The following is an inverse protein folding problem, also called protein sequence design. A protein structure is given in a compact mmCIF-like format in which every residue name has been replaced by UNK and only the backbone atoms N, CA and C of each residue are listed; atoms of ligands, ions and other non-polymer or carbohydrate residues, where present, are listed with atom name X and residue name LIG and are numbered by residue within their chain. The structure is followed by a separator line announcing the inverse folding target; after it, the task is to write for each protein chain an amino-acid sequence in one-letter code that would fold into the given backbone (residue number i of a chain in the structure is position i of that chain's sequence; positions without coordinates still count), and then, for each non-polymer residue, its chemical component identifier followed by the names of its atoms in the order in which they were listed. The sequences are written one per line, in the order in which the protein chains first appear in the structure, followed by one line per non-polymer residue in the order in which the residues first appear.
data_IF_948403651837
#
_entry.id   IF_948403651837
#
_cell.length_a   1.000
_cell.length_b   1.000
_cell.length_c   1.000
_cell.angle_alpha   90.00
_cell.angle_beta   90.00
_cell.angle_gamma   90.00
#
_symmetry.space_group_name_H-M   'P 1'
#
loop_
_entity.id
_entity.type
_entity.pdbx_description
1 polymer ?
#
# COMPACT_ATOMS: atom_id res chain seq x y z
N UNK A 1 -19.63 -4.04 28.02
CA UNK A 1 -20.69 -4.37 26.81
C UNK A 1 -20.02 -3.62 25.63
N UNK A 2 -19.75 -4.47 24.62
CA UNK A 2 -19.35 -4.12 23.24
C UNK A 2 -20.88 -3.37 22.77
N UNK A 3 -21.22 -1.95 21.99
CA UNK A 3 -21.88 -1.39 21.39
C UNK A 3 -21.61 -1.04 20.31
N UNK A 4 -20.77 -1.00 19.47
CA UNK A 4 -20.21 -1.02 18.08
C UNK A 4 -19.14 -1.40 17.66
N UNK A 5 -19.14 -2.33 16.39
CA UNK A 5 -17.85 -2.92 15.96
C UNK A 5 -18.31 -2.79 14.49
N UNK A 6 -17.50 -2.16 14.27
CA UNK A 6 -17.00 -1.94 11.92
C UNK A 6 -15.44 -2.05 12.09
N UNK A 7 -15.51 -2.38 10.67
CA UNK A 7 -13.82 -2.74 10.27
C UNK A 7 -12.84 -1.40 10.96
N UNK A 8 -13.32 -0.63 11.23
CA UNK A 8 -12.50 0.69 11.58
C UNK A 8 -12.36 1.24 13.20
N UNK A 9 -13.57 0.87 13.75
CA UNK A 9 -13.15 1.31 15.26
C UNK A 9 -14.70 0.04 16.15
N UNK A 10 -14.45 -0.26 17.22
CA UNK A 10 -14.78 -0.84 17.97
C UNK A 10 -14.91 0.15 19.21
N UNK A 11 -16.22 0.40 19.81
CA UNK A 11 -16.84 1.04 20.96
C UNK A 11 -17.11 0.53 22.20
N UNK A 12 -16.64 0.33 22.94
CA UNK A 12 -17.31 -0.41 24.13
C UNK A 12 -17.62 0.65 25.34
N UNK A 13 -18.61 0.15 25.99
CA UNK A 13 -19.37 0.60 27.43
C UNK A 13 -18.50 -0.37 28.73
N UNK A 14 -18.16 0.74 29.04
CA UNK A 14 -17.78 0.24 30.62
C UNK A 14 -18.84 -0.18 31.67
N UNK A 15 -19.04 -0.95 32.42
CA UNK A 15 -20.07 -1.24 33.50
C UNK A 15 -18.91 -0.78 34.99
N UNK A 16 -19.25 0.63 35.11
CA UNK A 16 -18.90 1.36 36.31
C UNK A 16 -19.65 0.64 37.67
N UNK A 17 -19.00 0.56 38.83
CA UNK A 17 -19.62 0.74 40.28
C UNK A 17 -20.25 1.95 40.10
N UNK A 18 -21.18 2.25 41.22
CA UNK A 18 -21.59 3.48 41.68
C UNK A 18 -20.45 4.39 42.17
N UNK A 19 -19.78 3.93 43.08
CA UNK A 19 -18.31 4.67 43.66
C UNK A 19 -17.28 4.92 42.58
N UNK A 20 -17.14 3.87 41.46
CA UNK A 20 -16.05 4.48 40.55
C UNK A 20 -16.94 5.86 40.12
N UNK A 21 -18.04 5.31 39.15
CA UNK A 21 -18.58 6.84 39.06
C UNK A 21 -18.69 8.48 39.74
N UNK A 22 -18.83 8.09 41.17
CA UNK A 22 -18.41 9.59 41.57
C UNK A 22 -17.24 9.98 41.87
N UNK A 23 -15.97 8.82 41.70
CA UNK A 23 -14.82 9.19 41.45
C UNK A 23 -14.05 9.64 40.08
N UNK A 24 -14.44 8.56 39.16
CA UNK A 24 -13.72 9.10 37.82
C UNK A 24 -14.53 10.10 36.69
N UNK A 25 -13.41 10.67 36.46
CA UNK A 25 -13.77 11.29 35.31
C UNK A 25 -13.86 10.88 33.69
N UNK A 26 -13.87 9.51 33.53
CA UNK A 26 -13.48 9.13 32.36
C UNK A 26 -14.57 8.98 31.62
N UNK A 27 -14.89 9.25 30.33
CA UNK A 27 -15.78 8.45 29.89
C UNK A 27 -16.64 6.95 29.89
N UNK A 28 -18.38 7.15 30.37
CA UNK A 28 -18.82 5.21 29.96
C UNK A 28 -17.84 4.87 28.79
N UNK A 29 -18.10 5.36 27.63
CA UNK A 29 -18.16 4.49 26.61
C UNK A 29 -16.47 4.94 25.69
N UNK A 30 -15.90 4.16 25.40
CA UNK A 30 -14.12 4.59 24.61
C UNK A 30 -14.31 3.62 23.59
N UNK A 31 -13.99 4.35 22.54
CA UNK A 31 -13.60 3.77 21.24
C UNK A 31 -11.96 3.64 20.87
N UNK A 32 -11.66 2.32 20.38
CA UNK A 32 -10.83 1.95 19.79
C UNK A 32 -10.58 2.13 18.53
N UNK A 33 -9.78 2.62 17.66
CA UNK A 33 -9.83 2.52 16.49
C UNK A 33 -8.80 1.55 16.41
N UNK A 34 -8.80 1.14 15.10
CA UNK A 34 -8.49 0.01 13.99
C UNK A 34 -7.39 0.59 13.10
N UNK A 35 -5.81 0.46 13.41
CA UNK A 35 -5.13 0.39 12.44
C UNK A 35 -5.45 -0.08 10.84
N UNK A 36 -5.64 0.68 10.10
CA UNK A 36 -5.78 0.01 8.79
C UNK A 36 -4.88 0.42 7.71
N UNK A 37 -4.34 -1.05 7.04
CA UNK A 37 -3.44 -0.83 6.25
C UNK A 37 -2.02 0.52 6.23
N UNK A 38 -1.50 0.42 7.28
CA UNK A 38 -0.42 0.62 8.02
C UNK A 38 0.77 0.49 7.19
N UNK A 39 1.70 0.91 6.56
CA UNK A 39 2.88 0.14 6.12
C UNK A 39 4.05 0.50 7.45
N UNK A 40 4.57 -1.21 7.49
CA UNK A 40 5.61 -1.30 8.35
C UNK A 40 6.99 -0.71 7.96
N UNK A 41 8.25 -0.65 8.34
CA UNK A 41 9.33 -0.64 8.10
C UNK A 41 10.52 -1.37 7.26
N UNK A 42 9.57 -2.74 6.94
CA UNK A 42 9.81 -3.38 5.97
C UNK A 42 9.16 -3.42 4.95
N UNK A 43 8.30 -2.94 4.90
CA UNK A 43 7.06 -2.36 3.56
C UNK A 43 5.58 -3.52 4.14
N UNK A 44 5.85 -4.20 4.51
CA UNK A 44 4.65 -5.11 5.16
C UNK A 44 3.56 -4.18 5.62
N UNK A 45 2.43 -4.63 5.87
CA UNK A 45 0.91 -4.19 5.98
C UNK A 45 0.53 -4.51 7.21
N UNK A 46 0.41 -3.64 8.31
CA UNK A 46 -0.73 -3.39 8.87
C UNK A 46 -2.14 -3.30 9.24
N UNK A 47 -3.33 -4.25 9.33
CA UNK A 47 -4.12 -4.35 9.30
C UNK A 47 -4.87 -5.06 10.20
N UNK A 48 -6.02 -4.20 11.38
CA UNK A 48 -6.48 -4.91 12.52
C UNK A 48 -7.83 -5.00 12.04
N UNK A 49 -7.59 -6.83 12.45
CA UNK A 49 -9.84 -6.77 12.57
C UNK A 49 -10.35 -7.30 13.34
N UNK A 50 -11.14 -6.83 13.81
CA UNK A 50 -12.05 -6.84 15.18
C UNK A 50 -12.21 -8.45 15.24
N UNK A 51 -12.29 -8.87 16.34
CA UNK A 51 -12.64 -10.40 16.63
C UNK A 51 -14.03 -10.51 17.38
N UNK A 52 -14.59 -9.45 18.00
CA UNK A 52 -15.12 -9.63 19.25
C UNK A 52 -16.95 -8.77 18.10
N UNK A 53 -17.76 -9.28 18.74
CA UNK A 53 -18.86 -8.56 18.21
C UNK A 53 -19.58 -8.01 19.36
N UNK A 54 -20.32 -7.16 18.19
CA UNK A 54 -21.99 -5.85 18.75
C UNK A 54 -22.52 -7.05 19.90
N UNK A 55 -22.85 -6.52 21.41
CA UNK A 55 -23.68 -7.09 22.28
C UNK A 55 -22.66 -7.88 22.79
N UNK A 56 -21.77 -8.20 22.81
CA UNK A 56 -20.88 -9.09 23.09
C UNK A 56 -20.44 -8.52 24.94
N UNK A 57 -20.26 -9.42 25.94
CA UNK A 57 -19.70 -8.43 27.22
C UNK A 57 -18.35 -9.28 27.35
N UNK A 58 -16.98 -8.07 26.90
CA UNK A 58 -15.87 -8.27 27.25
C UNK A 58 -15.02 -7.71 28.94
N UNK A 59 -14.25 -8.75 28.96
CA UNK A 59 -13.15 -8.61 30.40
C UNK A 59 -11.82 -7.94 29.95
N UNK A 60 -11.23 -7.25 31.35
CA UNK A 60 -10.08 -6.52 31.45
C UNK A 60 -9.14 -7.57 31.28
N UNK A 61 -8.31 -7.44 30.13
CA UNK A 61 -7.45 -8.01 29.19
C UNK A 61 -7.46 -9.13 28.13
N UNK A 62 -9.16 -8.98 27.82
CA UNK A 62 -9.32 -9.95 26.28
C UNK A 62 -9.19 -9.05 25.23
N UNK A 63 -8.75 -9.98 24.45
CA UNK A 63 -8.81 -9.63 23.25
C UNK A 63 -9.33 -8.85 22.38
N UNK A 64 -9.60 -7.89 21.88
CA UNK A 64 -10.05 -6.88 21.21
C UNK A 64 -10.31 -6.95 19.49
N UNK A 65 -8.81 -7.11 19.06
CA UNK A 65 -8.18 -7.52 17.39
C UNK A 65 -7.24 -8.01 17.11
N UNK A 66 -7.62 -8.93 16.41
CA UNK A 66 -6.15 -9.80 15.59
C UNK A 66 -5.81 -8.93 14.49
N UNK A 67 -3.84 -8.78 14.49
CA UNK A 67 -3.29 -8.26 13.39
C UNK A 67 -2.85 -9.03 12.27
N UNK A 68 -2.27 -8.82 11.41
CA UNK A 68 -1.38 -9.77 10.55
C UNK A 68 -0.45 -10.50 11.78
N UNK A 69 -0.19 -12.08 11.34
CA UNK A 69 0.73 -12.91 11.97
C UNK A 69 0.77 -13.01 13.51
N UNK A 70 -0.73 -12.65 13.88
CA UNK A 70 -2.02 -13.35 15.16
C UNK A 70 -2.78 -13.99 15.36
N UNK A 71 -2.61 -15.02 16.02
CA UNK A 71 -4.28 -16.02 16.29
C UNK A 71 -4.27 -16.23 17.33
N UNK A 72 -5.81 -15.97 17.53
CA UNK A 72 -6.20 -16.24 18.67
C UNK A 72 -5.46 -15.47 20.09
N UNK A 73 -4.97 -14.26 19.98
CA UNK A 73 -3.94 -13.73 20.76
C UNK A 73 -2.21 -14.14 20.97
N UNK A 74 -2.16 -14.66 20.03
CA UNK A 74 -0.90 -15.44 20.16
C UNK A 74 -0.20 -15.10 18.45
N UNK A 75 1.12 -15.43 18.73
CA UNK A 75 2.28 -14.86 17.68
C UNK A 75 1.88 -16.36 16.41
N UNK A 76 1.83 -15.94 14.98
CA UNK A 76 1.81 -16.96 14.11
C UNK A 76 1.82 -16.48 12.80
N UNK A 77 2.94 -16.37 12.06
CA UNK A 77 4.30 -15.96 11.88
C UNK A 77 4.20 -16.87 10.35
N UNK A 78 3.27 -17.80 10.68
CA UNK A 78 3.75 -18.95 9.11
C UNK A 78 2.14 -19.72 9.48
N UNK A 79 2.01 -21.01 8.71
CA UNK A 79 1.78 -22.43 8.54
C UNK A 79 2.38 -23.38 8.91
N UNK A 80 1.64 -24.74 9.42
CA UNK A 80 2.45 -25.89 9.59
C UNK A 80 1.77 -26.61 7.92
N UNK A 81 2.61 -26.98 7.57
CA UNK A 81 2.51 -27.61 5.63
C UNK A 81 2.93 -29.42 6.53
N UNK A 82 1.99 -30.23 5.57
CA UNK A 82 2.83 -31.65 5.47
C UNK A 82 3.70 -31.33 4.41
N UNK A 83 5.06 -31.75 4.52
CA UNK A 83 6.17 -31.66 3.31
C UNK A 83 6.44 -33.53 2.81
N UNK A 84 6.83 -33.46 1.51
CA UNK A 84 7.18 -34.85 1.39
C UNK A 84 8.14 -34.83 0.39
N UNK A 85 9.45 -34.65 1.02
CA UNK A 85 10.80 -35.41 0.36
C UNK A 85 10.63 -36.01 -0.84
N UNK A 86 10.43 -36.04 -2.28
CA UNK A 86 10.54 -36.92 -3.01
C UNK A 86 10.97 -36.30 -4.06
N UNK A 87 11.40 -37.11 -5.68
CA UNK A 87 11.35 -36.83 -6.90
C UNK A 87 9.53 -36.40 -7.19
N UNK A 88 8.92 -35.38 -7.97
CA UNK A 88 7.49 -35.28 -8.21
C UNK A 88 7.45 -34.73 -9.94
N UNK A 89 7.84 -36.09 -10.61
CA UNK A 89 7.59 -35.85 -12.28
C UNK A 89 8.32 -34.81 -12.63
N UNK A 90 9.87 -34.59 -12.08
CA UNK A 90 10.87 -33.31 -12.68
C UNK A 90 10.07 -32.34 -12.45
N UNK A 91 8.75 -31.82 -11.50
CA UNK A 91 8.38 -30.40 -11.59
C UNK A 91 9.57 -29.86 -10.17
N UNK A 92 9.64 -30.57 -9.53
CA UNK A 92 10.58 -29.75 -8.31
C UNK A 92 11.96 -30.12 -8.29
N UNK A 93 12.64 -30.44 -9.56
CA UNK A 93 13.93 -29.90 -10.11
C UNK A 93 14.92 -29.05 -9.15
N UNK A 94 15.77 -29.15 -8.84
CA UNK A 94 16.73 -28.15 -8.44
C UNK A 94 15.93 -27.60 -7.10
N UNK A 95 15.85 -26.54 -7.08
CA UNK A 95 15.21 -24.90 -6.11
C UNK A 95 13.20 -25.20 -6.22
N UNK A 96 12.93 -25.84 -6.96
CA UNK A 96 11.33 -25.90 -7.34
C UNK A 96 10.74 -26.54 -6.39
N UNK A 97 9.86 -26.20 -5.90
CA UNK A 97 8.73 -27.11 -5.17
C UNK A 97 7.20 -26.80 -6.04
N UNK A 98 6.97 -28.31 -5.62
CA UNK A 98 5.50 -28.37 -6.33
C UNK A 98 4.49 -27.98 -4.85
N UNK A 99 3.45 -27.32 -4.51
CA UNK A 99 2.46 -26.72 -3.70
C UNK A 99 1.31 -27.36 -4.28
N UNK A 100 0.54 -27.16 -2.80
CA UNK A 100 -1.21 -27.30 -3.05
C UNK A 100 -1.94 -26.27 -3.57
N UNK A 101 -2.83 -26.56 -4.43
CA UNK A 101 -3.67 -25.79 -4.92
C UNK A 101 -4.07 -24.85 -3.52
N UNK A 102 -4.78 -25.64 -2.45
CA UNK A 102 -5.74 -25.48 -1.15
C UNK A 102 -4.54 -24.26 -0.71
N UNK A 103 -3.36 -24.34 -0.62
CA UNK A 103 -2.27 -23.29 0.25
C UNK A 103 -2.85 -22.03 -0.98
N UNK A 104 -2.41 -21.76 -2.29
CA UNK A 104 -2.99 -20.72 -2.54
C UNK A 104 -4.29 -20.15 -2.71
N UNK A 105 -5.61 -20.92 -2.38
CA UNK A 105 -6.97 -20.71 -2.64
C UNK A 105 -7.35 -19.87 -1.08
N UNK A 106 -6.49 -20.90 -0.12
CA UNK A 106 -7.19 -20.84 1.56
C UNK A 106 -6.24 -19.08 2.08
N UNK A 107 -5.38 -18.63 0.94
CA UNK A 107 -4.57 -17.75 1.21
C UNK A 107 -3.53 -17.62 2.41
N UNK A 108 -2.83 -19.29 2.55
CA UNK A 108 -2.21 -19.19 3.69
C UNK A 108 -0.61 -18.79 4.02
N UNK A 109 0.21 -18.17 2.91
CA UNK A 109 1.02 -17.56 2.81
C UNK A 109 1.04 -16.41 1.98
N UNK A 110 0.10 -15.55 1.74
CA UNK A 110 -0.81 -14.62 0.95
C UNK A 110 0.20 -13.16 1.85
N UNK A 111 0.73 -12.32 1.41
CA UNK A 111 1.26 -11.03 2.04
C UNK A 111 0.45 -9.53 1.16
N UNK A 112 0.42 -9.12 2.12
CA UNK A 112 0.29 -7.20 1.48
C UNK A 112 1.98 -6.57 1.74
N UNK A 113 2.16 -6.32 0.74
CA UNK A 113 3.53 -5.16 0.61
C UNK A 113 3.07 -3.93 -0.03
N UNK A 114 3.25 -2.76 1.01
CA UNK A 114 3.07 -1.28 0.95
C UNK A 114 4.55 -0.61 0.35
N UNK A 115 4.18 -0.26 -0.97
CA UNK A 115 5.39 0.37 -1.50
C UNK A 115 5.31 1.88 -1.53
N UNK A 116 5.78 2.65 -1.39
CA UNK A 116 5.94 4.37 -1.35
C UNK A 116 6.55 4.93 -1.74
N UNK A 117 6.18 6.00 -2.91
CA UNK A 117 7.28 6.99 -4.19
C UNK A 117 6.82 7.89 -3.50
N UNK A 118 7.88 9.15 -3.62
CA UNK A 118 8.15 10.44 -3.06
C UNK A 118 8.94 10.96 -4.13
N UNK A 119 8.71 11.65 -4.68
CA UNK A 119 8.41 13.34 -5.60
C UNK A 119 9.03 14.08 -5.12
N UNK A 120 9.92 15.48 -4.96
CA UNK A 120 10.12 16.43 -4.96
C UNK A 120 10.12 17.27 -5.60
N UNK A 121 9.28 18.10 -6.23
CA UNK A 121 9.13 19.88 -7.23
C UNK A 121 10.46 20.63 -6.39
N UNK A 122 11.39 21.30 -7.74
CA UNK A 122 12.32 21.63 -6.95
C UNK A 122 11.98 23.31 -7.86
N UNK A 123 12.82 24.46 -7.47
CA UNK A 123 12.97 25.52 -8.15
C UNK A 123 14.69 25.29 -8.61
N UNK A 124 14.43 25.54 -9.52
CA UNK A 124 15.88 25.51 -10.37
C UNK A 124 16.15 26.64 -11.16
N UNK A 125 17.74 26.57 -11.42
CA UNK A 125 18.17 28.28 -11.80
C UNK A 125 17.42 28.57 -13.38
N UNK A 126 16.84 27.36 -13.86
CA UNK A 126 16.05 27.72 -15.17
C UNK A 126 14.48 27.83 -14.79
N UNK A 127 13.96 27.83 -14.06
CA UNK A 127 12.72 27.95 -13.23
C UNK A 127 12.05 26.78 -12.75
N UNK A 128 10.78 26.67 -12.61
CA UNK A 128 10.14 25.99 -11.70
C UNK A 128 9.67 24.70 -11.95
N UNK A 129 10.27 23.41 -11.81
CA UNK A 129 9.74 22.08 -12.04
C UNK A 129 8.02 22.16 -11.68
N UNK A 130 7.31 21.74 -12.58
CA UNK A 130 5.89 21.18 -12.42
C UNK A 130 5.47 19.80 -12.71
N UNK A 131 4.43 19.56 -11.80
CA UNK A 131 3.72 17.97 -11.67
C UNK A 131 2.56 18.40 -12.83
N UNK A 132 2.31 17.54 -13.76
CA UNK A 132 1.47 17.46 -14.85
C UNK A 132 1.17 15.81 -15.09
N UNK A 133 0.12 15.63 -16.07
CA UNK A 133 -0.04 14.51 -16.49
C UNK A 133 0.06 14.82 -18.28
N UNK A 134 0.20 15.74 -18.53
CA UNK A 134 0.38 16.18 -19.80
C UNK A 134 2.33 16.21 -20.05
N UNK A 135 2.79 14.84 -20.28
CA UNK A 135 3.57 14.30 -20.44
C UNK A 135 4.22 13.88 -22.41
N UNK A 136 5.20 14.87 -22.86
CA UNK A 136 5.90 14.84 -24.12
C UNK A 136 6.16 13.25 -24.10
N UNK A 137 5.92 12.89 -25.63
CA UNK A 137 6.20 11.99 -26.02
C UNK A 137 5.88 10.61 -25.35
N UNK A 138 4.68 10.70 -24.66
CA UNK A 138 3.92 9.91 -23.75
C UNK A 138 2.42 9.21 -23.99
N UNK A 139 1.88 8.40 -24.68
CA UNK A 139 0.47 8.45 -24.96
C UNK A 139 -0.51 8.58 -24.17
N UNK A 140 -1.59 9.23 -24.47
CA UNK A 140 -2.70 9.20 -23.65
C UNK A 140 -3.39 8.12 -22.89
N UNK A 141 -3.21 6.90 -23.08
CA UNK A 141 -3.72 5.97 -22.76
C UNK A 141 -2.59 5.21 -21.38
N UNK A 142 -0.94 5.77 -21.36
CA UNK A 142 -0.05 5.46 -20.19
C UNK A 142 -0.56 7.05 -19.06
N UNK A 143 -0.80 8.04 -19.26
CA UNK A 143 -1.23 8.88 -18.40
C UNK A 143 -3.00 8.76 -17.94
N UNK A 144 -3.60 7.93 -18.41
CA UNK A 144 -5.28 8.11 -18.09
C UNK A 144 -5.85 7.86 -16.86
N UNK A 145 -4.86 7.12 -15.83
CA UNK A 145 -4.79 7.31 -14.56
C UNK A 145 -3.76 8.24 -13.82
N UNK A 146 -3.73 9.22 -14.40
CA UNK A 146 -3.20 10.51 -13.74
C UNK A 146 -4.40 11.57 -13.64
N UNK A 147 -3.78 12.13 -12.55
CA UNK A 147 -4.82 12.98 -12.10
C UNK A 147 -4.54 14.47 -12.99
N UNK A 148 -4.90 15.74 -12.67
CA UNK A 148 -4.33 17.22 -13.36
C UNK A 148 -3.04 17.44 -12.70
N UNK A 149 -3.10 17.17 -11.37
CA UNK A 149 -1.60 17.11 -10.91
C UNK A 149 -0.65 15.89 -11.12
N UNK A 150 -0.86 15.62 -12.23
CA UNK A 150 -0.10 14.21 -12.38
C UNK A 150 0.30 13.45 -11.58
N UNK A 151 -0.28 13.23 -10.40
CA UNK A 151 -0.81 11.99 -9.73
C UNK A 151 -1.45 10.69 -9.93
N UNK A 152 -1.20 9.76 -9.82
CA UNK A 152 -2.21 8.65 -9.57
C UNK A 152 -3.19 8.91 -9.19
N UNK A 153 -4.70 8.33 -9.47
CA UNK A 153 -5.65 8.64 -8.78
C UNK A 153 -5.95 7.35 -7.94
N UNK A 154 -6.47 7.59 -6.91
CA UNK A 154 -6.83 6.42 -5.56
C UNK A 154 -7.81 5.43 -6.43
N UNK A 155 -7.10 4.47 -6.29
CA UNK A 155 -8.12 2.69 -6.76
C UNK A 155 -7.54 2.55 -8.55
N UNK A 156 -6.61 3.27 -8.38
CA UNK A 156 -6.30 2.58 -9.70
C UNK A 156 -5.64 1.37 -9.62
N UNK A 157 -5.46 0.30 -11.06
CA UNK A 157 -4.97 -1.16 -10.74
C UNK A 157 -3.86 -0.38 -11.34
N UNK A 158 -2.41 -1.01 -10.81
CA UNK A 158 -1.10 -0.48 -11.95
C UNK A 158 -0.13 -2.11 -11.60
N UNK A 159 0.30 -2.02 -12.63
CA UNK A 159 1.32 -3.27 -13.02
C UNK A 159 2.62 -2.78 -13.49
N UNK A 160 3.66 -3.03 -13.84
CA UNK A 160 5.29 -2.58 -14.29
C UNK A 160 5.04 -2.00 -15.56
N UNK A 161 5.55 -0.94 -15.47
CA UNK A 161 6.03 0.10 -16.21
C UNK A 161 4.79 0.74 -16.41
N UNK A 162 3.81 0.62 -15.58
CA UNK A 162 2.90 2.40 -15.55
C UNK A 162 3.13 3.53 -14.21
N UNK A 163 2.70 4.49 -15.24
CA UNK A 163 3.38 5.56 -14.42
C UNK A 163 2.30 6.25 -13.66
N UNK A 164 3.71 6.69 -12.43
CA UNK A 164 2.39 7.02 -11.20
C UNK A 164 2.70 8.53 -10.88
N UNK A 165 3.70 8.80 -11.24
CA UNK A 165 3.67 10.93 -11.26
C UNK A 165 4.46 11.26 -12.46
N UNK A 166 3.88 12.18 -12.95
CA UNK A 166 4.44 13.08 -14.05
C UNK A 166 5.04 14.13 -13.68
N UNK A 167 6.22 14.35 -14.04
CA UNK A 167 6.74 15.93 -13.63
C UNK A 167 7.66 16.36 -14.69
N UNK A 168 7.86 17.54 -14.82
CA UNK A 168 8.35 18.11 -16.41
C UNK A 168 9.82 19.26 -15.29
N UNK A 169 10.51 19.59 -15.67
CA UNK A 169 11.47 19.52 -15.07
C UNK A 169 12.69 20.65 -16.31
N UNK A 170 12.62 22.02 -16.26
CA UNK A 170 13.08 22.91 -17.05
C UNK A 170 14.57 22.16 -17.76
N UNK A 171 15.26 22.56 -18.98
CA UNK A 171 16.40 22.41 -19.55
C UNK A 171 16.52 23.24 -19.98
N UNK A 172 18.15 23.92 -19.22
CA UNK A 172 18.78 25.29 -19.71
C UNK A 172 19.50 24.84 -21.61
N UNK A 173 19.25 25.98 -22.44
CA UNK A 173 19.42 26.27 -23.59
C UNK A 173 20.92 25.60 -23.69
N UNK A 174 21.02 24.01 -23.61
CA UNK A 174 22.18 23.67 -24.52
C UNK A 174 22.19 23.70 -26.09
N UNK A 175 22.82 23.70 -26.94
CA UNK A 175 22.82 24.06 -28.41
C UNK A 175 22.20 22.66 -28.32
N UNK A 176 20.72 22.62 -28.85
CA UNK A 176 19.93 21.30 -29.22
C UNK A 176 20.77 20.64 -30.44
N UNK A 177 20.68 19.08 -30.33
CA UNK A 177 21.35 18.53 -31.50
C UNK A 177 20.12 18.54 -32.79
N UNK A 178 20.78 18.51 -34.05
CA UNK A 178 19.74 18.73 -35.00
C UNK A 178 18.27 17.98 -35.02
N UNK A 179 18.57 16.98 -34.16
CA UNK A 179 17.64 15.94 -34.08
C UNK A 179 16.39 16.65 -32.50
N UNK A 180 17.25 16.77 -32.04
CA UNK A 180 16.23 17.73 -30.67
C UNK A 180 15.91 19.08 -31.19
N UNK A 181 16.17 19.82 -31.99
CA UNK A 181 15.80 20.74 -33.56
C UNK A 181 14.28 20.08 -33.82
N UNK A 182 14.54 19.32 -34.36
CA UNK A 182 13.25 18.34 -35.43
C UNK A 182 12.13 17.80 -34.20
N UNK A 183 12.52 17.22 -33.25
CA UNK A 183 11.65 16.97 -32.40
C UNK A 183 10.99 18.21 -31.71
N UNK A 184 11.23 19.16 -31.45
CA UNK A 184 11.15 20.97 -31.05
C UNK A 184 10.02 20.63 -31.97
N UNK A 185 10.36 20.92 -32.96
CA UNK A 185 9.93 21.78 -33.86
C UNK A 185 8.26 20.73 -34.05
N UNK A 186 8.14 19.70 -34.06
CA UNK A 186 6.60 18.41 -34.28
C UNK A 186 6.51 18.99 -33.16
N UNK A 187 7.15 18.39 -31.83
CA UNK A 187 6.06 18.53 -30.44
C UNK A 187 6.18 19.43 -29.37
N UNK A 188 6.35 20.77 -29.94
CA UNK A 188 6.55 21.81 -28.77
C UNK A 188 8.03 22.07 -28.20
N UNK A 189 8.06 22.92 -27.41
CA UNK A 189 9.16 23.25 -26.75
C UNK A 189 9.37 22.09 -25.30
N UNK A 190 8.52 21.80 -24.96
CA UNK A 190 8.33 20.04 -23.72
C UNK A 190 8.85 19.19 -24.33
N UNK A 191 9.30 18.51 -25.25
CA UNK A 191 10.44 17.72 -26.04
C UNK A 191 11.23 17.75 -25.31
N UNK A 192 11.82 18.05 -24.03
CA UNK A 192 13.56 17.57 -23.83
C UNK A 192 13.30 17.28 -22.35
N UNK A 193 12.36 17.49 -21.65
CA UNK A 193 12.78 17.55 -20.12
C UNK A 193 11.53 16.59 -19.33
N UNK A 194 11.90 14.87 -19.47
CA UNK A 194 11.36 14.05 -18.71
C UNK A 194 11.73 13.94 -17.64
N UNK A 195 10.93 13.56 -16.71
CA UNK A 195 11.51 12.53 -15.19
C UNK A 195 10.01 12.16 -14.97
N UNK A 196 9.77 10.63 -15.12
CA UNK A 196 8.78 10.12 -14.85
C UNK A 196 9.41 8.93 -13.56
N UNK A 197 8.11 8.82 -11.96
CA UNK A 197 8.43 7.40 -11.37
C UNK A 197 7.42 6.81 -12.33
N UNK A 198 7.81 5.76 -12.55
CA UNK A 198 7.12 4.57 -12.81
C UNK A 198 7.29 2.99 -12.13
N UNK A 199 6.73 2.02 -12.16
CA UNK A 199 6.77 0.74 -11.61
C UNK A 199 7.40 -0.34 -11.88
N UNK A 200 9.10 -0.34 -11.99
CA UNK A 200 9.80 -1.69 -12.28
C UNK A 200 9.12 -2.82 -11.46
N UNK A 201 9.62 -3.35 -12.67
CA UNK A 201 9.64 -5.31 -11.97
C UNK A 201 9.99 -5.21 -10.50
N UNK A 202 9.43 -6.07 -9.62
CA UNK A 202 10.67 -6.41 -8.67
C UNK A 202 11.55 -7.60 -8.96
N UNK A 203 12.68 -6.93 -8.79
CA UNK A 203 13.72 -7.82 -8.81
C UNK A 203 13.69 -9.25 -8.70
N UNK A 204 13.32 -10.61 -8.73
CA UNK A 204 13.27 -11.28 -8.05
C UNK A 204 15.01 -11.90 -7.49
N UNK A 205 14.63 -11.95 -5.68
CA UNK A 205 15.95 -12.11 -5.10
C UNK A 205 16.29 -13.35 -5.62
#
# INVERSE_FOLDING_TARGET
LVTYVDSEKIIIKYEKSYDEKLVSFDPDEVVYDLIKFRKTNQGTCINLKPIVNKGEKVKKGQVLCEGYATSNGELALGRNLKVAFMPWKGYNFEDAIVISEKVVRDDFFTSIHIDEYSLEVRDTKLGMEELTSDIPNVSEEATSDLDENGMIRVGAEVKSGDILIGKITPKGESDPTPEEKLLRAIFGDKAGDLSLIHISEPTRP
#
